data_IF_756812044456
#
_entry.id   IF_756812044456
#
_cell.length_a   1.000
_cell.length_b   1.000
_cell.length_c   1.000
_cell.angle_alpha   90.00
_cell.angle_beta   90.00
_cell.angle_gamma   90.00
#
_symmetry.space_group_name_H-M   'P 1'
#
loop_
_entity.id
_entity.type
_entity.pdbx_description
1 polymer ?
#
# COMPACT_ATOMS: atom_id res chain seq x y z
N UNK A 1 -13.58 -3.61 27.99
CA UNK A 1 -13.28 -3.08 26.23
C UNK A 1 -13.29 -4.12 25.20
N UNK A 2 -13.73 -3.99 24.36
CA UNK A 2 -13.80 -4.61 23.42
C UNK A 2 -12.77 -4.75 22.43
N UNK A 3 -12.11 -5.99 22.03
CA UNK A 3 -11.16 -6.08 21.45
C UNK A 3 -11.26 -5.59 19.93
N UNK A 4 -10.61 -5.28 19.32
CA UNK A 4 -10.33 -4.86 17.71
C UNK A 4 -10.99 -6.12 17.30
N UNK A 5 -11.13 -5.99 15.73
CA UNK A 5 -11.67 -6.94 15.09
C UNK A 5 -10.02 -8.29 14.95
N UNK A 6 -10.39 -9.10 14.46
CA UNK A 6 -8.63 -10.49 14.37
C UNK A 6 -8.47 -9.71 12.94
N UNK A 7 -8.51 -8.86 11.95
CA UNK A 7 -7.89 -8.71 10.89
C UNK A 7 -7.36 -6.99 11.04
N UNK A 8 -8.02 -6.31 12.66
CA UNK A 8 -7.96 -4.97 12.37
C UNK A 8 -7.18 -4.83 13.85
N UNK A 9 -6.72 -3.74 13.91
CA UNK A 9 -6.47 -3.26 15.67
C UNK A 9 -7.30 -1.91 15.72
N UNK A 10 -7.57 -1.21 17.14
CA UNK A 10 -8.32 -0.21 17.22
C UNK A 10 -7.13 0.84 16.76
N UNK A 11 -6.27 0.82 17.17
CA UNK A 11 -4.70 1.25 16.71
C UNK A 11 -3.37 0.95 16.69
N UNK A 12 -2.25 1.70 16.34
CA UNK A 12 -1.25 1.15 15.99
C UNK A 12 -0.38 0.11 17.71
N UNK A 13 -0.18 -0.93 17.64
CA UNK A 13 0.13 -1.67 18.79
C UNK A 13 1.40 -0.80 19.29
N UNK A 14 1.96 -0.69 20.34
CA UNK A 14 3.52 -0.60 20.69
C UNK A 14 4.34 -1.09 19.88
N UNK A 15 4.30 -2.22 19.88
CA UNK A 15 5.86 -2.86 18.88
C UNK A 15 5.58 -2.58 17.34
N UNK A 16 4.60 -2.32 16.85
CA UNK A 16 4.03 -2.07 15.37
C UNK A 16 5.25 -0.75 14.50
N UNK A 17 5.63 -1.25 13.41
CA UNK A 17 6.53 0.10 12.80
C UNK A 17 6.10 1.26 12.14
N UNK A 18 4.60 0.81 12.19
CA UNK A 18 3.57 1.64 11.08
C UNK A 18 2.15 1.03 10.43
N UNK A 19 1.53 1.82 10.38
CA UNK A 19 0.06 1.35 9.48
C UNK A 19 0.64 1.43 7.77
N UNK A 20 0.11 0.22 7.61
CA UNK A 20 -0.08 0.09 5.57
C UNK A 20 -1.25 -0.05 5.25
N UNK A 21 -1.86 0.55 4.64
CA UNK A 21 -3.04 0.25 3.59
C UNK A 21 -2.23 -0.33 2.60
N UNK A 22 -2.97 -1.60 2.09
CA UNK A 22 -2.15 -2.59 0.97
C UNK A 22 -4.01 -2.51 0.28
N UNK A 23 -3.82 -2.60 -1.07
CA UNK A 23 -4.78 -2.38 -1.99
C UNK A 23 -4.42 -2.65 -3.25
N UNK A 24 -4.87 -4.16 -3.06
CA UNK A 24 -4.91 -5.37 -4.07
C UNK A 24 -5.95 -6.57 -4.36
N UNK A 25 -6.18 -6.41 -5.49
CA UNK A 25 -7.94 -8.05 -5.97
C UNK A 25 -7.46 -8.93 -5.93
N UNK A 26 -5.96 -9.27 -5.89
CA UNK A 26 -5.22 -10.55 -6.11
C UNK A 26 -5.19 -11.04 -4.65
N UNK A 27 -6.00 -11.98 -4.05
CA UNK A 27 -6.32 -12.34 -2.39
C UNK A 27 -4.49 -12.90 -1.87
N UNK A 28 -4.38 -13.83 -3.03
CA UNK A 28 -3.16 -14.65 -2.75
C UNK A 28 -1.95 -13.43 -2.63
N UNK A 29 -1.73 -12.75 -3.84
CA UNK A 29 -0.89 -12.04 -3.59
C UNK A 29 -0.58 -11.10 -2.12
N UNK A 30 -2.36 -10.20 -2.01
CA UNK A 30 -2.54 -10.01 -0.89
C UNK A 30 -2.48 -10.41 0.37
N UNK A 31 -2.24 -11.56 0.78
CA UNK A 31 -2.11 -12.50 1.53
C UNK A 31 -0.57 -12.60 2.22
N UNK A 32 -0.08 -13.20 0.65
CA UNK A 32 1.39 -12.48 0.34
C UNK A 32 2.27 -11.45 1.67
N UNK A 33 1.76 -10.40 0.99
CA UNK A 33 2.04 -8.53 1.84
C UNK A 33 1.76 -8.96 2.98
N UNK A 34 0.62 -8.96 3.33
CA UNK A 34 0.00 -8.66 4.99
C UNK A 34 1.06 -9.42 5.69
N UNK A 35 1.28 -11.15 5.24
CA UNK A 35 2.08 -12.24 6.24
C UNK A 35 3.45 -11.06 6.47
N UNK A 36 3.83 -10.90 5.38
CA UNK A 36 5.46 -10.79 5.06
C UNK A 36 5.49 -9.27 5.81
N UNK A 37 4.96 -8.51 5.71
CA UNK A 37 4.87 -7.04 6.28
C UNK A 37 4.61 -7.07 8.25
N UNK A 38 3.53 -8.13 8.25
CA UNK A 38 2.89 -8.28 9.60
C UNK A 38 3.86 -9.09 10.17
N UNK A 39 4.61 -10.46 10.09
CA UNK A 39 5.65 -10.92 10.63
C UNK A 39 7.26 -10.59 10.50
N UNK A 40 7.38 -10.13 9.43
CA UNK A 40 8.38 -9.95 9.40
C UNK A 40 9.08 -8.46 9.57
N UNK A 41 8.08 -7.45 9.55
CA UNK A 41 7.78 -5.70 9.50
C UNK A 41 7.72 -5.76 10.87
N UNK A 42 6.85 -6.16 11.48
CA UNK A 42 5.61 -5.39 12.41
C UNK A 42 4.92 -4.33 12.06
N UNK A 43 3.93 -4.89 10.95
CA UNK A 43 3.46 -3.82 10.92
C UNK A 43 2.32 -3.80 10.70
N UNK A 44 1.49 -2.91 11.21
CA UNK A 44 -0.66 -3.34 11.12
C UNK A 44 -0.78 -3.10 9.61
N UNK A 45 -1.31 -4.05 8.99
CA UNK A 45 -1.53 -3.97 7.54
C UNK A 45 -2.85 -4.38 7.23
N UNK A 46 -3.82 -3.07 6.94
CA UNK A 46 -5.12 -3.80 6.55
C UNK A 46 -5.24 -3.65 5.09
N UNK A 47 -5.77 -4.54 4.30
CA UNK A 47 -6.22 -4.86 3.13
C UNK A 47 -7.50 -5.12 2.79
N UNK A 48 -7.53 -3.88 1.29
CA UNK A 48 -8.48 -3.55 0.81
C UNK A 48 -8.28 -4.30 -1.04
N UNK A 49 -9.30 -4.44 -1.11
CA UNK A 49 -9.14 -5.11 -2.89
C UNK A 49 -9.83 -4.00 -3.63
N UNK A 50 -10.63 -2.86 -2.99
CA UNK A 50 -11.21 -1.78 -3.92
C UNK A 50 -10.75 -0.50 -3.75
N UNK A 51 -10.24 0.11 -4.63
CA UNK A 51 -9.46 1.36 -4.50
C UNK A 51 -10.63 2.75 -3.79
N UNK A 52 -12.15 2.70 -4.30
CA UNK A 52 -13.22 3.26 -4.02
C UNK A 52 -13.01 3.39 -2.42
N UNK A 53 -12.91 2.15 -2.13
CA UNK A 53 -13.01 2.45 -0.22
C UNK A 53 -12.10 2.54 0.81
N UNK A 54 -10.97 2.24 -0.31
CA UNK A 54 -8.98 2.41 0.19
C UNK A 54 -9.23 3.71 0.66
N UNK A 55 -9.60 5.05 -0.40
CA UNK A 55 -9.91 6.17 -0.53
C UNK A 55 -10.89 6.89 0.84
N UNK A 56 -11.70 5.93 1.14
CA UNK A 56 -12.45 6.54 1.88
C UNK A 56 -11.82 6.23 3.31
N UNK A 57 -11.14 4.87 2.93
CA UNK A 57 -10.57 4.45 4.49
C UNK A 57 -9.11 5.41 4.83
N UNK A 58 -8.51 5.87 3.95
CA UNK A 58 -7.16 6.09 3.94
C UNK A 58 -7.63 8.09 4.66
N UNK A 59 -8.86 8.79 4.26
CA UNK A 59 -9.37 9.60 4.99
C UNK A 59 -9.81 9.84 6.59
N UNK A 60 -10.10 8.84 7.07
CA UNK A 60 -10.15 7.89 8.51
C UNK A 60 -9.33 8.44 9.67
N UNK A 61 -8.13 8.12 9.13
CA UNK A 61 -6.99 7.93 10.23
C UNK A 61 -5.57 7.91 9.66
N UNK A 62 -4.40 7.89 10.44
CA UNK A 62 -3.50 8.14 9.59
C UNK A 62 -2.30 7.29 9.18
N UNK A 63 -2.10 6.99 8.45
CA UNK A 63 -0.94 6.04 7.81
C UNK A 63 0.23 5.87 7.04
N UNK A 64 1.06 5.34 7.67
CA UNK A 64 2.58 5.07 7.54
C UNK A 64 3.05 5.03 5.46
N UNK A 65 2.16 4.10 5.31
CA UNK A 65 2.89 3.67 4.26
C UNK A 65 1.34 2.60 3.16
N UNK A 66 0.97 3.43 1.92
CA UNK A 66 0.57 2.69 1.04
C UNK A 66 1.33 1.78 -0.25
N UNK A 67 0.87 0.70 -0.20
CA UNK A 67 0.82 -0.22 -1.45
C UNK A 67 -0.16 -0.22 -2.25
N UNK A 68 0.28 -0.67 -3.38
CA UNK A 68 -1.16 -0.44 -4.38
C UNK A 68 -0.58 -1.26 -5.47
N UNK A 69 -1.39 -2.15 -5.58
CA UNK A 69 -0.81 -3.01 -7.59
C UNK A 69 -1.70 -1.42 -8.23
N UNK A 70 -0.64 -1.70 -9.32
CA UNK A 70 -0.87 -1.02 -10.71
C UNK A 70 -2.49 -0.94 -11.17
N UNK A 71 -2.94 -2.09 -11.59
CA UNK A 71 -4.14 -2.77 -12.04
C UNK A 71 -5.06 -2.68 -11.11
N UNK A 72 -5.83 -1.66 -10.82
CA UNK A 72 -7.23 -1.98 -9.92
C UNK A 72 -8.02 -1.88 -10.56
N UNK A 73 -9.58 -2.44 -10.34
CA UNK A 73 -10.52 -2.22 -11.13
C UNK A 73 -10.87 -0.44 -10.58
N UNK A 74 -11.50 -0.13 -11.71
CA UNK A 74 -12.23 1.21 -11.49
C UNK A 74 -10.87 2.55 -12.12
N UNK A 75 -9.93 2.43 -11.67
CA UNK A 75 -8.82 2.95 -11.54
C UNK A 75 -7.77 2.39 -12.16
N UNK A 76 -6.34 3.38 -12.18
CA UNK A 76 -4.64 2.70 -12.24
C UNK A 76 -4.42 2.96 -10.54
N UNK A 77 -3.34 2.04 -10.26
CA UNK A 77 -2.47 2.89 -9.42
C UNK A 77 -2.34 4.27 -9.01
N UNK A 78 -1.22 4.52 -10.59
CA UNK A 78 -1.00 6.14 -10.31
C UNK A 78 -2.14 7.01 -10.53
N UNK A 79 -3.24 6.86 -10.46
CA UNK A 79 -4.55 7.26 -10.17
C UNK A 79 -4.95 7.63 -9.02
N UNK A 80 -4.39 6.21 -8.11
CA UNK A 80 -4.71 5.97 -6.55
C UNK A 80 -4.07 6.80 -5.67
N UNK A 81 -2.92 6.87 -6.67
CA UNK A 81 -1.74 7.69 -5.69
C UNK A 81 -2.21 8.96 -6.18
N UNK A 82 -2.07 9.63 -7.05
CA UNK A 82 -2.44 10.81 -7.17
C UNK A 82 -3.73 11.47 -6.12
N UNK A 83 -4.74 10.88 -6.00
CA UNK A 83 -5.86 10.79 -4.99
C UNK A 83 -5.44 11.06 -3.46
N UNK A 84 -4.72 10.26 -3.33
CA UNK A 84 -3.74 10.66 -2.02
C UNK A 84 -3.29 11.31 -1.89
N UNK A 85 -2.16 11.50 -2.64
CA UNK A 85 -1.00 12.68 -2.57
C UNK A 85 -2.22 14.22 -2.33
N UNK A 86 -2.73 14.38 -2.64
CA UNK A 86 -3.61 15.63 -2.68
C UNK A 86 -4.28 15.45 -1.06
N UNK A 87 -4.75 14.16 -0.36
CA UNK A 87 -4.96 13.97 0.65
C UNK A 87 -3.55 14.78 2.14
N UNK A 88 -2.98 13.86 1.34
CA UNK A 88 -1.91 13.92 2.12
C UNK A 88 -0.19 13.76 1.50
N UNK A 89 0.25 14.43 1.23
CA UNK A 89 1.28 14.55 0.56
C UNK A 89 2.50 14.01 0.63
N UNK A 90 2.83 13.96 1.93
CA UNK A 90 3.71 13.33 2.51
C UNK A 90 3.86 11.84 2.79
N UNK A 91 2.98 11.19 2.37
CA UNK A 91 1.88 9.72 2.48
C UNK A 91 3.19 9.06 1.38
N UNK A 92 4.27 8.04 1.89
CA UNK A 92 4.76 7.18 0.51
C UNK A 92 4.02 5.66 -0.05
N UNK A 93 4.08 5.86 -0.90
CA UNK A 93 2.91 5.11 -2.02
C UNK A 93 3.95 4.12 -2.45
N UNK A 94 4.06 3.30 -2.57
CA UNK A 94 4.60 1.78 -3.68
C UNK A 94 3.63 1.64 -4.70
N UNK A 95 4.17 1.05 -6.03
CA UNK A 95 2.97 0.92 -6.50
C UNK A 95 3.98 -0.95 -7.24
N UNK A 96 2.85 -1.58 -7.50
CA UNK A 96 3.34 -3.63 -7.55
C UNK A 96 2.61 -3.42 -8.40
N UNK A 97 3.90 -3.58 -9.55
CA UNK A 97 2.91 -4.41 -10.82
C UNK A 97 3.76 -5.53 -11.63
N UNK A 98 2.73 -6.22 -12.37
CA UNK A 98 3.06 -7.89 -13.02
C UNK A 98 3.94 -7.23 -14.49
N UNK A 99 3.51 -5.75 -14.51
CA UNK A 99 4.09 -4.68 -16.26
C UNK A 99 4.59 -3.81 -15.68
N UNK A 100 6.25 -3.85 -14.80
CA UNK A 100 6.77 -2.91 -15.35
C UNK A 100 6.92 -2.32 -16.59
N UNK A 101 7.04 -2.64 -17.64
CA UNK A 101 7.56 -2.07 -18.84
C UNK A 101 6.35 -1.08 -19.56
N UNK A 102 4.91 -1.32 -18.64
CA UNK A 102 4.25 -0.31 -18.44
C UNK A 102 4.44 0.98 -18.33
N UNK A 103 4.76 0.93 -17.05
CA UNK A 103 4.73 2.08 -16.08
C UNK A 103 5.20 3.18 -16.66
N UNK A 104 6.40 3.55 -17.56
CA UNK A 104 6.75 4.92 -18.15
C UNK A 104 5.74 5.85 -18.90
N UNK A 105 4.65 4.88 -19.53
CA UNK A 105 3.93 5.46 -20.20
C UNK A 105 2.81 5.95 -19.38
N UNK A 106 2.44 4.83 -18.47
CA UNK A 106 1.40 5.41 -17.34
C UNK A 106 1.90 6.82 -16.53
N UNK A 107 2.97 6.81 -16.42
CA UNK A 107 3.53 7.81 -15.61
C UNK A 107 3.69 9.31 -16.27
N UNK A 108 3.96 9.20 -17.44
CA UNK A 108 3.58 10.21 -18.17
C UNK A 108 2.62 11.20 -18.29
N UNK A 109 1.37 10.21 -18.46
CA UNK A 109 -0.08 10.41 -18.33
C UNK A 109 -0.58 10.91 -17.01
N UNK A 110 0.16 11.03 -16.06
CA UNK A 110 -0.68 11.54 -14.78
C UNK A 110 0.50 12.23 -13.72
N UNK A 111 1.14 13.30 -14.35
CA UNK A 111 1.69 14.16 -13.67
C UNK A 111 1.77 14.11 -12.06
N UNK A 112 2.93 14.19 -11.09
CA UNK A 112 2.76 14.31 -9.65
C UNK A 112 2.25 13.07 -9.51
N UNK A 113 1.99 11.81 -9.68
CA UNK A 113 1.15 10.79 -9.04
C UNK A 113 2.50 9.71 -9.66
N UNK A 114 3.93 9.72 -9.25
CA UNK A 114 5.00 9.29 -9.26
C UNK A 114 5.28 8.83 -7.49
N UNK A 115 4.99 7.28 -7.79
CA UNK A 115 5.41 6.28 -6.19
C UNK A 115 6.39 6.68 -6.02
N UNK A 116 7.02 6.27 -4.77
CA UNK A 116 8.34 6.72 -3.63
C UNK A 116 8.92 5.12 -4.10
N UNK A 117 8.37 4.26 -4.74
CA UNK A 117 8.83 2.74 -4.87
C UNK A 117 7.97 2.05 -6.43
N UNK A 118 8.68 1.94 -7.36
CA UNK A 118 8.14 0.70 -8.26
C UNK A 118 8.24 -0.19 -8.35
N UNK A 119 7.91 -1.49 -8.10
CA UNK A 119 8.44 -2.28 -7.70
C UNK A 119 7.42 -3.53 -8.73
N UNK A 120 8.28 -4.68 -9.37
CA UNK A 120 8.15 -5.96 -10.47
C UNK A 120 7.68 -7.31 -9.35
N UNK A 121 6.31 -7.61 -9.71
CA UNK A 121 5.56 -8.48 -9.45
C UNK A 121 6.33 -9.92 -10.33
N UNK A 122 7.23 -10.70 -9.37
CA UNK A 122 6.95 -11.49 -8.56
C UNK A 122 8.55 -10.66 -7.14
N UNK A 123 7.20 -10.36 -6.21
CA UNK A 123 8.14 -9.43 -5.12
C UNK A 123 8.85 -10.57 -4.29
N UNK A 124 10.07 -10.15 -3.87
CA UNK A 124 10.97 -11.08 -2.73
C UNK A 124 10.49 -10.62 -1.26
N UNK A 125 10.62 -11.59 -0.41
CA UNK A 125 10.33 -10.89 1.18
C UNK A 125 11.46 -9.78 1.29
N UNK A 126 12.79 -10.25 1.22
CA UNK A 126 13.91 -8.77 1.58
C UNK A 126 13.47 -7.91 0.48
N UNK A 127 13.06 -7.70 -0.60
CA UNK A 127 12.84 -6.35 -1.31
C UNK A 127 11.42 -5.71 -0.76
N UNK A 128 10.04 -6.42 -0.56
CA UNK A 128 9.21 -5.75 0.26
C UNK A 128 9.29 -5.17 1.60
N UNK A 129 10.27 -6.11 2.42
CA UNK A 129 10.71 -5.38 3.48
C UNK A 129 11.64 -4.45 4.07
N UNK A 130 12.49 -4.59 2.95
CA UNK A 130 13.78 -3.41 2.52
C UNK A 130 12.81 -2.47 2.50
N UNK A 131 11.74 -2.15 1.17
CA UNK A 131 11.24 -0.96 0.97
C UNK A 131 10.21 -0.52 1.77
N UNK A 132 9.38 -1.39 2.63
CA UNK A 132 8.70 -0.89 3.65
C UNK A 132 9.07 0.22 4.51
N UNK A 133 10.83 -0.51 4.95
CA UNK A 133 11.45 -0.05 5.89
C UNK A 133 11.95 1.45 5.99
N UNK A 134 12.46 1.21 4.78
CA UNK A 134 13.21 2.49 4.34
C UNK A 134 11.93 3.80 4.20
N UNK A 135 10.77 3.37 3.48
CA UNK A 135 10.21 4.69 2.91
C UNK A 135 9.15 4.73 4.90
N UNK A 136 9.27 3.99 5.62
CA UNK A 136 8.81 4.20 7.20
C UNK A 136 9.56 4.75 8.03
N UNK A 137 11.69 4.96 7.59
CA UNK A 137 12.03 5.62 8.41
C UNK A 137 11.97 6.75 9.07
#
# INVERSE_FOLDING_TARGET
>A
MDAPPPHQTAGTSPASRGRVLLVEDDPEFALFCTHVLAKGGRFDVTHIADPTAAIALAATRPWDLVITDLDLPLMSGFEFAAVLRQMNPGLPVVIVTAYPQDAPILTSSHHGARPDALLAKPITVDLLLSTATALTA
#
